data_IF_474582929188
#
_entry.id   IF_474582929188
#
_cell.length_a   1.000
_cell.length_b   1.000
_cell.length_c   1.000
_cell.angle_alpha   90.00
_cell.angle_beta   90.00
_cell.angle_gamma   90.00
#
_symmetry.space_group_name_H-M   'P 1'
#
loop_
_entity.id
_entity.type
_entity.pdbx_description
1 polymer ?
#
# COMPACT_ATOMS: atom_id res chain seq x y z
N UNK A 1 -3.77 -17.66 21.00
CA UNK A 1 -2.46 -17.70 19.83
C UNK A 1 -1.96 -16.04 20.69
N UNK A 2 -0.58 -16.40 21.38
CA UNK A 2 -0.22 -14.89 21.47
C UNK A 2 0.70 -14.50 20.46
N UNK A 3 0.21 -13.09 19.72
CA UNK A 3 0.81 -12.22 18.45
C UNK A 3 2.12 -11.74 18.99
N UNK A 4 3.08 -11.64 17.63
CA UNK A 4 4.46 -10.83 17.76
C UNK A 4 4.16 -9.20 18.67
N UNK A 5 3.16 -8.55 18.83
CA UNK A 5 3.11 -7.50 19.60
C UNK A 5 3.22 -7.91 20.80
N UNK A 6 2.34 -9.43 21.37
CA UNK A 6 2.20 -9.70 22.69
C UNK A 6 3.69 -9.91 23.39
N UNK A 7 4.30 -10.76 22.47
CA UNK A 7 6.06 -11.18 22.96
C UNK A 7 6.49 -9.91 22.90
N UNK A 8 6.75 -8.85 22.03
CA UNK A 8 7.54 -7.75 22.75
C UNK A 8 6.89 -6.94 23.73
N UNK A 9 5.44 -6.74 24.03
CA UNK A 9 5.01 -5.94 24.91
C UNK A 9 5.67 -6.80 26.28
N UNK A 10 5.69 -8.38 26.78
CA UNK A 10 6.28 -9.21 27.45
C UNK A 10 7.36 -8.74 27.74
N UNK A 11 8.28 -8.86 26.60
CA UNK A 11 9.84 -8.13 26.81
C UNK A 11 9.67 -7.01 27.45
N UNK A 12 8.98 -5.98 27.00
CA UNK A 12 9.04 -4.70 27.32
C UNK A 12 8.08 -4.52 28.53
N UNK A 13 7.69 -5.15 29.15
CA UNK A 13 7.37 -5.54 30.54
C UNK A 13 8.33 -6.14 31.68
N UNK A 14 9.13 -6.78 31.08
CA UNK A 14 10.33 -6.98 31.71
C UNK A 14 9.71 -8.67 32.16
N UNK A 15 8.70 -9.28 31.60
CA UNK A 15 8.20 -10.79 31.84
C UNK A 15 8.73 -11.67 31.45
N UNK A 16 9.30 -11.50 30.10
CA UNK A 16 10.32 -12.76 29.20
C UNK A 16 11.63 -11.93 29.41
N UNK A 17 12.94 -12.42 29.25
CA UNK A 17 13.98 -11.67 28.38
C UNK A 17 13.88 -11.84 27.29
N UNK A 18 14.56 -11.00 26.39
CA UNK A 18 14.72 -10.75 24.90
C UNK A 18 15.18 -12.43 24.35
N UNK A 19 16.20 -12.80 24.85
CA UNK A 19 16.97 -14.16 24.51
C UNK A 19 15.45 -15.67 24.32
N UNK A 20 14.80 -15.09 25.40
CA UNK A 20 13.61 -16.24 25.70
C UNK A 20 12.59 -15.98 24.91
N UNK A 21 12.38 -14.81 24.42
CA UNK A 21 11.10 -14.48 23.00
C UNK A 21 11.69 -14.80 21.78
N UNK A 22 13.41 -14.37 21.77
CA UNK A 22 13.83 -15.23 20.39
C UNK A 22 13.67 -16.66 20.24
N UNK A 23 13.72 -17.62 21.54
CA UNK A 23 14.10 -18.82 21.37
C UNK A 23 12.56 -19.13 20.92
N UNK A 24 11.44 -18.56 21.64
CA UNK A 24 10.13 -19.00 21.28
C UNK A 24 9.64 -18.73 19.76
N UNK A 25 10.37 -17.78 19.41
CA UNK A 25 9.87 -17.55 17.89
C UNK A 25 10.43 -18.38 16.81
N UNK A 26 12.21 -18.81 17.28
CA UNK A 26 13.13 -19.48 17.16
C UNK A 26 11.90 -21.33 16.83
N UNK A 27 11.33 -21.64 17.92
CA UNK A 27 10.66 -22.73 18.16
C UNK A 27 9.11 -22.87 17.47
N UNK A 28 8.62 -21.64 17.55
CA UNK A 28 7.17 -21.60 16.47
C UNK A 28 7.77 -21.71 14.97
N UNK A 29 8.65 -20.77 14.85
CA UNK A 29 9.57 -20.77 13.53
C UNK A 29 9.70 -22.55 13.09
N UNK A 30 10.14 -23.36 13.81
CA UNK A 30 10.42 -24.53 13.19
C UNK A 30 9.22 -25.51 13.21
N UNK A 31 8.47 -25.29 14.31
CA UNK A 31 7.04 -25.72 14.54
C UNK A 31 6.26 -25.85 12.93
N UNK A 32 6.11 -24.39 12.61
CA UNK A 32 5.60 -24.01 11.26
C UNK A 32 6.13 -23.72 10.25
N UNK A 33 7.42 -24.28 10.22
CA UNK A 33 8.26 -24.55 8.43
C UNK A 33 7.84 -26.10 8.10
N UNK A 34 6.86 -26.71 9.43
CA UNK A 34 6.14 -28.22 8.77
C UNK A 34 5.14 -27.42 7.89
N UNK A 35 4.52 -27.81 6.19
CA UNK A 35 4.21 -27.18 5.51
C UNK A 35 2.54 -26.62 6.08
N UNK A 36 1.85 -25.61 6.07
CA UNK A 36 1.08 -25.16 6.33
C UNK A 36 0.39 -23.41 6.81
N UNK A 37 1.41 -22.66 7.56
CA UNK A 37 1.36 -21.63 7.91
C UNK A 37 2.36 -20.03 7.48
N UNK A 38 2.64 -20.14 6.62
CA UNK A 38 3.11 -18.75 5.74
C UNK A 38 2.72 -18.33 5.49
N UNK A 39 1.55 -17.65 6.51
CA UNK A 39 0.40 -16.49 6.32
C UNK A 39 1.15 -15.18 6.51
N UNK A 40 1.12 -14.35 5.50
CA UNK A 40 1.77 -12.69 5.47
C UNK A 40 0.34 -12.54 6.94
N UNK A 41 1.19 -12.45 7.88
CA UNK A 41 -0.20 -12.26 9.02
C UNK A 41 -0.34 -10.57 9.01
N UNK A 42 -1.35 -10.31 8.05
CA UNK A 42 -1.87 -9.06 8.01
C UNK A 42 -2.58 -8.45 9.09
N UNK A 43 -1.78 -7.94 9.92
CA UNK A 43 -2.06 -7.17 11.31
C UNK A 43 -3.79 -6.59 10.83
N UNK A 44 -3.97 -6.03 9.44
CA UNK A 44 -4.92 -5.41 9.11
C UNK A 44 -6.03 -6.04 9.61
N UNK A 45 -6.37 -7.65 9.54
CA UNK A 45 -7.76 -7.46 10.28
C UNK A 45 -7.47 -9.01 11.56
N UNK A 46 -7.20 -7.97 13.07
CA UNK A 46 -6.81 -8.97 13.94
C UNK A 46 -7.72 -9.84 14.39
N UNK A 47 -9.16 -9.37 13.98
CA UNK A 47 -10.49 -10.15 14.09
C UNK A 47 -11.47 -9.58 13.90
N UNK A 48 -12.65 -9.91 13.80
CA UNK A 48 -13.79 -9.69 13.53
C UNK A 48 -14.25 -8.24 14.18
N UNK A 49 -13.56 -8.34 15.66
CA UNK A 49 -13.55 -6.72 16.27
C UNK A 49 -13.34 -5.83 15.68
N UNK A 50 -12.16 -5.63 14.74
CA UNK A 50 -11.81 -4.75 13.96
C UNK A 50 -12.63 -4.50 12.98
N UNK A 51 -13.29 -5.49 12.38
CA UNK A 51 -14.35 -4.98 11.24
C UNK A 51 -14.98 -3.67 11.68
N UNK A 52 -16.01 -4.53 13.22
CA UNK A 52 -17.07 -3.97 13.99
C UNK A 52 -17.06 -2.12 14.50
N UNK A 53 -15.13 -2.21 14.94
CA UNK A 53 -14.95 -0.50 15.23
C UNK A 53 -14.70 -0.10 14.05
N UNK A 54 -14.37 -0.02 13.67
CA UNK A 54 -14.18 0.56 12.06
C UNK A 54 -15.51 1.08 11.26
N UNK A 55 -16.73 0.13 11.59
CA UNK A 55 -17.67 0.69 10.74
C UNK A 55 -17.96 0.97 11.51
N UNK A 56 -18.65 1.33 12.83
CA UNK A 56 -19.11 2.40 13.66
C UNK A 56 -18.24 3.37 13.99
N UNK A 57 -16.84 3.17 13.53
CA UNK A 57 -15.70 4.73 13.78
C UNK A 57 -16.47 5.84 12.38
N UNK A 58 -16.83 5.15 11.55
CA UNK A 58 -17.36 5.46 10.31
C UNK A 58 -18.44 6.21 10.29
N UNK A 59 -19.15 5.44 10.71
CA UNK A 59 -20.89 5.83 11.10
C UNK A 59 -21.17 6.92 12.31
N UNK A 60 -20.11 7.28 13.10
CA UNK A 60 -20.09 7.93 14.44
C UNK A 60 -19.38 9.32 13.45
N UNK A 61 -18.11 8.98 12.44
CA UNK A 61 -17.49 10.19 12.29
C UNK A 61 -18.18 10.81 10.41
N UNK A 62 -19.20 9.90 10.15
CA UNK A 62 -20.35 10.87 9.36
C UNK A 62 -20.91 11.55 10.08
N UNK A 63 -21.88 11.11 11.07
CA UNK A 63 -23.03 11.82 12.69
C UNK A 63 -22.62 13.32 12.46
N UNK A 64 -21.21 12.81 13.48
CA UNK A 64 -20.55 14.19 13.79
C UNK A 64 -19.87 15.01 12.76
N UNK A 65 -19.28 14.90 11.14
CA UNK A 65 -19.54 15.63 10.27
C UNK A 65 -20.24 16.32 9.78
N UNK A 66 -21.28 15.59 9.68
CA UNK A 66 -23.07 16.18 9.19
C UNK A 66 -23.57 17.27 10.93
N UNK A 67 -23.36 17.16 11.70
CA UNK A 67 -23.32 17.53 13.37
C UNK A 67 -22.67 19.62 12.64
N UNK A 68 -21.59 19.35 12.66
CA UNK A 68 -20.55 20.30 12.48
C UNK A 68 -21.04 20.98 11.02
N UNK A 69 -21.53 20.35 9.86
CA UNK A 69 -21.41 20.95 8.94
C UNK A 69 -22.59 21.79 9.12
N UNK A 70 -23.93 21.29 9.67
CA UNK A 70 -24.72 21.52 9.81
C UNK A 70 -24.97 23.15 10.98
N UNK A 71 -24.16 23.31 11.50
CA UNK A 71 -23.43 24.43 12.07
C UNK A 71 -22.79 25.85 11.07
N UNK A 72 -21.71 24.74 10.62
CA UNK A 72 -20.90 26.08 9.99
C UNK A 72 -20.14 24.93 9.29
N UNK A 73 -20.03 24.58 7.73
CA UNK A 73 -19.31 23.92 6.88
C UNK A 73 -17.92 23.56 6.96
N UNK A 74 -17.23 24.24 7.47
CA UNK A 74 -15.19 24.72 7.93
C UNK A 74 -15.77 22.95 9.33
N UNK A 75 -16.85 23.51 10.50
CA UNK A 75 -17.13 22.57 11.49
C UNK A 75 -17.21 21.28 11.42
N UNK A 76 -17.59 21.09 10.13
CA UNK A 76 -17.56 19.25 9.55
C UNK A 76 -16.37 18.77 9.67
N UNK A 77 -15.62 19.20 8.69
CA UNK A 77 -14.68 19.10 8.95
C UNK A 77 -13.61 18.81 10.16
N UNK A 78 -13.39 19.69 10.71
CA UNK A 78 -13.07 20.12 12.02
C UNK A 78 -13.58 19.41 12.86
N UNK A 79 -15.08 18.97 13.48
CA UNK A 79 -15.27 17.81 14.16
C UNK A 79 -14.67 16.36 13.73
N UNK A 80 -14.84 16.27 12.61
CA UNK A 80 -14.55 14.95 12.17
C UNK A 80 -12.58 14.61 12.38
N UNK A 81 -11.96 16.00 12.28
CA UNK A 81 -10.46 15.51 12.77
C UNK A 81 -10.33 15.62 14.04
N UNK A 82 -11.17 16.24 15.00
CA UNK A 82 -11.08 16.22 16.37
C UNK A 82 -11.18 14.93 16.88
N UNK A 83 -12.63 14.28 16.34
CA UNK A 83 -13.01 12.73 16.81
C UNK A 83 -12.35 11.76 16.51
N UNK A 84 -11.46 12.07 15.36
CA UNK A 84 -10.44 11.22 14.59
C UNK A 84 -9.14 11.01 15.51
N UNK A 85 -8.88 11.89 15.94
CA UNK A 85 -7.43 11.98 16.52
C UNK A 85 -7.90 11.43 18.08
N UNK A 86 -8.85 11.57 19.12
CA UNK A 86 -9.57 11.30 19.66
C UNK A 86 -9.62 9.62 19.98
N UNK A 87 -10.24 9.17 18.83
CA UNK A 87 -10.79 7.60 18.70
C UNK A 87 -9.26 7.40 18.53
N UNK A 88 -8.12 7.54 17.79
CA UNK A 88 -6.88 7.21 17.94
C UNK A 88 -6.27 6.88 18.82
N UNK A 89 -6.05 7.87 19.97
CA UNK A 89 -5.75 7.73 21.22
C UNK A 89 -6.36 6.40 21.81
N UNK A 90 -7.56 5.68 21.43
CA UNK A 90 -7.76 4.89 22.14
C UNK A 90 -7.74 3.62 20.92
N UNK A 91 -8.05 3.77 19.88
CA UNK A 91 -8.29 2.32 18.96
C UNK A 91 -6.65 2.12 18.30
N UNK A 92 -5.74 3.17 18.14
CA UNK A 92 -4.29 2.99 17.64
C UNK A 92 -4.06 2.93 18.75
N UNK A 93 -3.48 3.63 19.59
CA UNK A 93 -2.40 3.68 20.73
C UNK A 93 -2.54 2.61 21.74
N UNK A 94 -3.87 2.35 22.24
CA UNK A 94 -4.11 2.13 23.10
C UNK A 94 -4.41 0.50 23.10
N UNK A 95 -4.93 0.45 21.88
CA UNK A 95 -5.36 -1.11 21.44
C UNK A 95 -4.31 -1.50 20.18
N UNK A 96 -3.99 -1.03 19.72
CA UNK A 96 -3.10 -1.42 18.53
C UNK A 96 -4.11 -2.26 17.70
N UNK A 97 -5.18 -1.59 17.08
CA UNK A 97 -5.98 -2.27 16.16
C UNK A 97 -5.51 -1.26 14.97
N UNK A 98 -5.23 -2.38 13.60
CA UNK A 98 -4.70 -2.34 12.10
C UNK A 98 -5.77 -1.26 11.46
N UNK A 99 -7.20 -1.83 11.13
CA UNK A 99 -8.13 -0.92 10.21
C UNK A 99 -9.10 -0.38 11.04
N UNK A 100 -9.23 -0.01 12.10
CA UNK A 100 -9.47 1.29 12.62
C UNK A 100 -8.31 2.48 12.01
N UNK A 101 -7.09 2.55 13.27
CA UNK A 101 -6.18 2.94 12.61
C UNK A 101 -5.87 3.53 11.45
N UNK A 102 -6.27 3.15 10.15
CA UNK A 102 -5.82 2.90 8.84
C UNK A 102 -7.19 4.25 8.64
N UNK A 103 -8.21 3.58 8.64
CA UNK A 103 -10.00 4.92 9.01
C UNK A 103 -9.69 6.09 9.40
N UNK A 104 -9.46 5.97 10.58
CA UNK A 104 -8.89 7.19 11.83
C UNK A 104 -7.99 8.30 11.10
N UNK A 105 -6.84 7.74 10.07
CA UNK A 105 -5.92 8.34 9.42
C UNK A 105 -6.23 8.96 8.39
N UNK A 106 -7.12 8.44 7.73
CA UNK A 106 -7.80 9.20 6.22
C UNK A 106 -8.91 9.94 7.09
N UNK A 107 -9.72 9.58 7.97
CA UNK A 107 -10.72 10.35 8.55
C UNK A 107 -10.38 11.74 9.03
N UNK A 108 -8.93 11.86 9.69
CA UNK A 108 -8.24 12.75 10.59
C UNK A 108 -7.80 13.90 9.18
N UNK A 109 -6.71 13.34 7.96
CA UNK A 109 -6.26 14.32 7.12
C UNK A 109 -7.56 14.50 6.31
N UNK A 110 -8.47 13.82 6.10
CA UNK A 110 -9.59 14.53 5.23
C UNK A 110 -10.64 15.67 5.83
N UNK A 111 -10.27 15.05 7.47
CA UNK A 111 -11.30 16.74 8.08
C UNK A 111 -10.34 17.75 8.06
N UNK A 112 -9.00 17.52 8.61
CA UNK A 112 -8.32 18.53 8.31
C UNK A 112 -8.35 19.55 7.32
N UNK A 113 -8.29 18.78 6.15
CA UNK A 113 -8.35 19.69 4.45
C UNK A 113 -9.60 20.46 4.39
N UNK A 114 -10.60 19.49 4.36
CA UNK A 114 -12.56 19.62 4.81
C UNK A 114 -12.71 20.79 5.59
N UNK A 115 -12.17 21.07 6.69
CA UNK A 115 -11.97 22.37 7.56
C UNK A 115 -11.67 23.37 7.28
N UNK A 116 -10.50 23.73 6.32
CA UNK A 116 -9.92 24.67 5.58
C UNK A 116 -11.36 24.68 4.13
N UNK A 117 -11.73 23.96 3.51
CA UNK A 117 -12.30 23.65 1.81
C UNK A 117 -14.04 24.18 2.78
N UNK A 118 -14.62 24.00 3.58
CA UNK A 118 -15.54 24.22 4.28
C UNK A 118 -15.64 25.99 4.82
N UNK A 119 -14.28 26.27 5.09
CA UNK A 119 -14.18 27.76 5.77
C UNK A 119 -14.18 28.68 4.21
N UNK A 120 -13.38 28.26 3.59
CA UNK A 120 -13.49 28.44 1.72
C UNK A 120 -14.68 28.90 1.17
N UNK A 121 -15.40 27.69 1.22
CA UNK A 121 -16.97 27.83 0.64
C UNK A 121 -17.93 28.60 1.23
N UNK A 122 -17.67 28.69 1.98
CA UNK A 122 -18.75 30.28 3.15
C UNK A 122 -18.05 31.24 3.28
N UNK A 123 -16.63 31.68 3.14
CA UNK A 123 -16.08 33.22 2.80
C UNK A 123 -15.49 33.31 1.78
N UNK A 124 -14.91 32.33 1.02
CA UNK A 124 -14.04 32.55 -0.03
C UNK A 124 -14.30 33.33 -1.38
N UNK A 125 -15.30 33.54 -1.73
CA UNK A 125 -16.22 34.80 -2.78
C UNK A 125 -16.04 35.76 -2.16
N UNK A 126 -16.00 35.98 -0.33
CA UNK A 126 -16.02 37.65 0.12
C UNK A 126 -15.24 38.09 0.60
N UNK A 127 -14.01 37.17 0.06
CA UNK A 127 -12.67 37.16 0.95
C UNK A 127 -11.74 37.07 -0.74
N UNK A 128 -11.78 36.53 -1.96
CA UNK A 128 -10.72 36.65 -2.98
C UNK A 128 -11.91 37.10 -4.06
N UNK A 129 -13.16 37.39 -4.36
CA UNK A 129 -14.37 37.17 -5.12
C UNK A 129 -14.62 35.93 -5.66
N UNK A 130 -15.69 36.37 -6.70
CA UNK A 130 -16.04 35.08 -7.18
C UNK A 130 -14.96 34.35 -8.49
N UNK A 131 -14.17 35.15 -9.21
CA UNK A 131 -13.32 34.22 -9.97
C UNK A 131 -11.87 34.69 -9.02
N UNK A 132 -11.17 33.57 -8.42
CA UNK A 132 -10.06 33.42 -8.25
C UNK A 132 -9.37 33.01 -9.39
N UNK A 133 -8.34 33.68 -9.45
CA UNK A 133 -7.70 33.70 -10.63
C UNK A 133 -6.81 31.91 -10.47
N UNK A 134 -5.86 31.84 -11.14
CA UNK A 134 -5.26 30.70 -11.00
C UNK A 134 -4.20 30.56 -10.19
N UNK A 135 -3.16 31.24 -10.56
CA UNK A 135 -2.50 31.29 -9.62
C UNK A 135 -2.71 31.27 -8.01
N UNK A 136 -3.48 32.32 -7.56
CA UNK A 136 -4.09 32.33 -6.25
C UNK A 136 -4.98 30.78 -6.00
N UNK A 137 -6.20 30.18 -6.79
CA UNK A 137 -6.23 29.34 -7.03
C UNK A 137 -5.63 28.24 -6.63
N UNK A 138 -4.49 27.87 -7.01
CA UNK A 138 -3.27 27.06 -6.94
C UNK A 138 -2.29 27.40 -5.37
N UNK A 139 -1.80 28.34 -5.15
CA UNK A 139 -1.32 28.95 -3.85
C UNK A 139 -2.32 28.29 -2.93
N UNK A 140 -4.09 29.00 -2.28
CA UNK A 140 -4.99 28.46 -1.85
C UNK A 140 -4.51 26.74 -1.90
N UNK A 141 -5.01 25.80 -2.93
CA UNK A 141 -5.10 24.29 -2.70
C UNK A 141 -3.23 24.07 -2.08
N UNK A 142 -2.47 24.43 -2.96
CA UNK A 142 -0.67 23.79 -2.04
C UNK A 142 -1.13 24.26 -0.44
N UNK A 143 -1.00 25.83 0.12
CA UNK A 143 -1.49 26.25 1.63
C UNK A 143 -2.38 24.99 2.15
N UNK A 144 -3.08 24.62 1.46
CA UNK A 144 -4.34 23.67 2.47
C UNK A 144 -3.07 22.26 2.23
N UNK A 145 -2.99 21.79 1.12
CA UNK A 145 -1.90 20.62 1.20
C UNK A 145 -0.72 20.65 2.12
N UNK A 146 -0.51 21.47 2.30
CA UNK A 146 1.18 21.73 3.23
C UNK A 146 0.30 21.71 4.46
N UNK A 147 -0.57 22.87 5.06
CA UNK A 147 -1.31 22.18 6.54
C UNK A 147 -1.64 20.60 6.37
N UNK A 148 -2.05 20.34 6.03
CA UNK A 148 -3.20 19.07 5.80
C UNK A 148 -1.67 18.22 6.34
N UNK A 149 -0.32 18.06 5.33
CA UNK A 149 0.76 17.52 5.61
C UNK A 149 1.26 17.33 6.60
N UNK A 150 1.40 18.71 7.21
CA UNK A 150 2.24 19.09 8.57
C UNK A 150 1.04 18.45 9.56
N UNK A 151 -0.21 18.26 9.53
CA UNK A 151 -1.21 17.75 10.49
C UNK A 151 -0.95 16.28 10.92
N UNK A 152 -0.55 15.44 9.04
CA UNK A 152 -0.85 14.37 9.27
C UNK A 152 0.30 13.57 9.93
N UNK A 153 1.41 14.38 9.72
CA UNK A 153 3.07 13.97 9.90
C UNK A 153 2.70 14.28 11.63
N UNK A 154 2.19 15.10 12.18
CA UNK A 154 1.73 14.98 13.43
C UNK A 154 0.68 13.52 13.84
N UNK A 155 0.32 13.60 13.34
CA UNK A 155 -0.37 12.24 13.87
C UNK A 155 0.34 11.14 13.72
N UNK A 156 1.15 11.05 12.22
CA UNK A 156 2.22 9.77 12.11
C UNK A 156 3.24 10.04 13.44
N UNK A 157 3.84 11.04 13.92
CA UNK A 157 4.49 10.70 15.21
C UNK A 157 4.19 10.58 16.28
N UNK A 158 2.68 10.67 16.49
CA UNK A 158 1.81 10.26 17.41
C UNK A 158 1.45 8.44 17.80
N UNK A 159 1.12 8.67 16.35
CA UNK A 159 0.60 7.37 16.28
C UNK A 159 1.10 6.17 15.40
N UNK A 160 1.95 6.21 14.90
CA UNK A 160 2.67 5.35 14.47
C UNK A 160 2.25 4.74 13.21
N UNK A 161 1.20 5.35 12.28
CA UNK A 161 0.76 4.15 12.02
C UNK A 161 1.46 3.94 10.15
N UNK A 162 1.72 2.70 9.18
CA UNK A 162 2.44 2.84 8.70
C UNK A 162 1.72 3.44 7.24
N UNK A 163 0.50 3.44 7.34
CA UNK A 163 0.04 4.02 5.71
C UNK A 163 1.02 5.49 5.75
N UNK A 164 0.80 6.02 6.44
CA UNK A 164 0.99 7.23 6.06
C UNK A 164 2.12 7.84 5.69
N UNK A 165 3.37 7.19 5.66
CA UNK A 165 4.26 7.00 5.21
C UNK A 165 4.45 6.76 3.87
N UNK A 166 3.51 5.53 2.87
CA UNK A 166 3.14 5.46 1.81
C UNK A 166 2.21 6.75 1.37
N UNK A 167 1.22 7.38 1.74
CA UNK A 167 0.56 8.42 1.39
C UNK A 167 1.02 9.99 1.36
N UNK A 168 2.16 9.85 2.24
CA UNK A 168 3.24 11.28 2.24
C UNK A 168 4.11 10.75 0.93
N UNK A 169 4.30 9.87 1.02
CA UNK A 169 5.39 9.60 -0.53
C UNK A 169 4.23 9.48 -1.43
N UNK A 170 3.22 9.09 -1.93
CA UNK A 170 2.24 9.54 -3.11
C UNK A 170 2.18 11.20 -3.02
N UNK A 171 1.61 11.68 -1.98
CA UNK A 171 1.59 12.93 -2.20
C UNK A 171 3.12 13.80 -2.43
N UNK A 172 4.20 13.45 -2.01
CA UNK A 172 5.29 14.44 -2.77
C UNK A 172 5.87 13.92 -4.27
N UNK A 173 5.75 12.46 -4.63
CA UNK A 173 5.28 12.30 -5.94
C UNK A 173 4.47 12.91 -6.74
N UNK A 174 3.34 12.98 -6.47
CA UNK A 174 2.17 13.37 -7.29
C UNK A 174 2.54 15.35 -7.23
N UNK A 175 3.41 15.55 -6.41
CA UNK A 175 3.97 16.76 -6.16
C UNK A 175 4.98 17.22 -6.96
N UNK A 176 5.57 16.32 -7.39
CA UNK A 176 7.20 16.82 -7.78
C UNK A 176 6.81 16.68 -9.73
N UNK A 177 5.74 15.53 -10.05
CA UNK A 177 4.95 15.12 -11.48
C UNK A 177 4.86 16.51 -12.05
N UNK A 178 3.12 17.24 -10.78
CA UNK A 178 2.42 17.79 -11.46
C UNK A 178 3.59 19.03 -11.40
N UNK A 179 4.40 19.29 -10.80
CA UNK A 179 5.61 20.43 -10.65
C UNK A 179 6.46 20.87 -11.90
N UNK A 180 6.69 19.71 -12.36
CA UNK A 180 7.14 18.98 -13.79
C UNK A 180 6.70 19.24 -15.09
N UNK A 181 5.18 19.11 -14.85
CA UNK A 181 4.03 19.08 -16.02
C UNK A 181 3.87 20.09 -16.35
N UNK A 182 3.56 21.34 -14.89
CA UNK A 182 3.46 22.47 -15.37
C UNK A 182 4.27 23.44 -15.93
N UNK A 183 5.78 23.32 -15.39
CA UNK A 183 6.98 24.07 -16.30
C UNK A 183 6.98 23.63 -17.70
N UNK A 184 6.48 22.17 -17.90
CA UNK A 184 6.47 21.98 -19.34
C UNK A 184 5.68 22.60 -19.92
N UNK A 185 4.38 22.93 -19.25
CA UNK A 185 3.42 23.34 -20.59
C UNK A 185 2.42 22.25 -20.41
N UNK A 186 2.80 20.93 -19.74
CA UNK A 186 1.97 19.70 -20.51
C UNK A 186 0.86 19.78 -19.45
N UNK A 187 -0.48 19.93 -20.49
CA UNK A 187 -2.03 19.83 -19.90
C UNK A 187 -2.74 19.02 -19.24
N UNK A 188 -2.29 17.73 -20.52
CA UNK A 188 -3.37 16.40 -20.40
C UNK A 188 -2.13 15.59 -19.53
N UNK A 189 -2.67 14.82 -18.52
CA UNK A 189 -2.22 13.59 -17.91
C UNK A 189 -2.23 11.96 -18.18
N UNK A 190 -2.42 11.73 -19.77
CA UNK A 190 -2.48 10.45 -20.22
C UNK A 190 -1.29 10.58 -21.47
N UNK A 191 -0.53 11.76 -21.43
CA UNK A 191 0.78 12.26 -21.89
C UNK A 191 1.94 10.96 -21.77
N UNK A 192 3.05 10.52 -23.09
CA UNK A 192 4.26 9.66 -23.00
C UNK A 192 4.40 10.65 -21.43
N UNK A 193 5.18 11.85 -21.66
CA UNK A 193 5.63 12.40 -20.65
C UNK A 193 4.93 12.19 -19.20
N UNK A 194 3.89 12.10 -18.30
CA UNK A 194 3.27 12.29 -17.54
C UNK A 194 3.86 10.79 -17.29
N UNK A 195 3.20 9.42 -18.03
CA UNK A 195 3.68 8.43 -17.64
C UNK A 195 4.97 8.10 -17.39
N UNK A 196 5.99 8.56 -18.15
CA UNK A 196 7.78 8.89 -17.81
C UNK A 196 7.56 8.81 -16.33
N UNK A 197 7.43 10.23 -15.85
CA UNK A 197 7.27 10.54 -14.94
C UNK A 197 6.47 9.99 -13.61
N UNK A 198 5.46 9.10 -13.66
CA UNK A 198 5.04 8.52 -13.03
C UNK A 198 5.58 7.01 -12.59
N UNK A 199 5.95 6.60 -13.63
CA UNK A 199 7.02 5.72 -13.88
C UNK A 199 7.97 5.51 -13.21
N UNK A 200 9.35 6.93 -13.15
CA UNK A 200 10.39 6.93 -12.64
C UNK A 200 9.99 7.45 -11.24
N UNK A 201 9.19 8.07 -10.76
CA UNK A 201 8.41 8.44 -8.96
C UNK A 201 8.16 6.75 -8.72
N UNK A 202 7.67 6.12 -9.65
CA UNK A 202 6.92 4.56 -9.31
C UNK A 202 8.46 3.84 -8.59
N UNK A 203 9.52 3.77 -9.19
CA UNK A 203 10.52 2.91 -9.31
C UNK A 203 11.21 3.72 -8.12
N UNK A 204 11.26 5.19 -7.89
CA UNK A 204 11.95 5.54 -6.91
C UNK A 204 11.30 5.35 -5.50
N UNK A 205 9.78 4.76 -5.20
CA UNK A 205 9.55 4.60 -4.28
C UNK A 205 9.42 3.05 -4.54
N UNK A 206 9.76 1.84 -5.13
CA UNK A 206 9.59 0.89 -5.14
C UNK A 206 11.36 0.98 -4.45
N UNK A 207 12.47 1.44 -4.71
CA UNK A 207 13.80 1.74 -4.06
C UNK A 207 13.46 1.90 -3.06
N UNK A 208 12.87 2.80 -2.38
CA UNK A 208 12.84 3.47 -0.73
C UNK A 208 11.80 2.22 -0.22
N UNK A 209 10.96 1.29 -0.34
CA UNK A 209 10.50 0.27 -0.20
C UNK A 209 11.26 -0.68 -0.09
N UNK A 210 12.47 -0.88 -0.55
CA UNK A 210 13.29 -2.36 -0.82
C UNK A 210 14.63 -1.23 0.17
N UNK A 211 14.88 -0.26 0.34
CA UNK A 211 15.34 0.24 1.69
C UNK A 211 14.90 -0.01 3.05
N UNK A 212 13.26 -0.02 3.28
CA UNK A 212 12.74 -0.43 4.67
C UNK A 212 12.83 -2.01 4.64
N UNK A 213 12.60 -2.79 3.58
CA UNK A 213 12.66 -4.22 3.79
C UNK A 213 14.03 -4.67 3.86
N UNK A 214 15.00 -4.10 3.49
CA UNK A 214 16.89 -4.69 3.82
C UNK A 214 17.19 -4.23 5.41
N UNK A 215 16.02 -3.44 6.00
CA UNK A 215 16.29 -2.56 7.10
C UNK A 215 15.53 -3.63 8.72
N UNK A 216 14.90 -4.66 7.63
CA UNK A 216 14.05 -5.52 8.56
C UNK A 216 13.82 -6.90 7.95
N UNK A 217 14.76 -7.65 7.68
CA UNK A 217 15.06 -8.91 6.91
C UNK A 217 14.06 -9.71 7.69
N UNK A 218 14.06 -10.19 8.80
CA UNK A 218 12.98 -10.69 9.76
C UNK A 218 12.03 -10.43 10.22
N UNK A 219 11.33 -9.12 9.41
CA UNK A 219 10.15 -8.56 9.62
C UNK A 219 9.58 -8.55 11.00
N UNK A 220 10.22 -8.14 11.98
CA UNK A 220 9.83 -8.01 13.38
C UNK A 220 9.46 -7.02 13.90
N UNK A 221 9.86 -5.79 13.35
CA UNK A 221 9.63 -4.41 13.66
C UNK A 221 8.21 -3.65 12.27
N UNK A 222 7.66 -2.73 12.91
CA UNK A 222 6.90 -1.99 12.10
C UNK A 222 7.61 -1.00 10.86
N UNK A 223 8.66 -1.58 10.26
CA UNK A 223 9.68 -1.21 9.63
C UNK A 223 9.29 -2.31 8.08
N UNK A 224 8.41 -3.11 8.70
CA UNK A 224 8.12 -4.34 7.66
C UNK A 224 6.78 -4.06 7.26
N UNK A 225 5.84 -3.17 7.70
CA UNK A 225 4.51 -2.76 7.66
C UNK A 225 4.67 -1.30 6.65
N UNK A 226 5.97 -0.30 6.89
CA UNK A 226 6.15 0.68 5.90
C UNK A 226 6.57 0.29 4.59
N UNK A 227 7.58 -1.08 4.62
CA UNK A 227 7.73 -1.44 3.31
C UNK A 227 6.23 -1.53 2.48
N UNK A 228 5.51 -2.68 3.25
CA UNK A 228 4.78 -3.30 2.33
C UNK A 228 3.91 -2.31 2.03
N UNK A 229 3.63 -1.26 2.18
CA UNK A 229 2.27 0.23 1.96
C UNK A 229 3.06 0.73 0.68
N UNK A 230 4.45 1.25 0.69
CA UNK A 230 5.07 1.33 -0.05
C UNK A 230 5.99 0.74 -1.71
N UNK A 231 5.50 -0.59 -0.94
CA UNK A 231 5.34 -1.55 -2.53
C UNK A 231 4.49 -1.36 -2.78
N UNK A 232 2.90 -1.28 -2.48
CA UNK A 232 1.53 -1.16 -2.10
C UNK A 232 1.31 0.03 -3.51
N UNK A 233 1.82 1.29 -2.85
CA UNK A 233 2.17 2.40 -4.03
C UNK A 233 2.76 2.37 -4.91
N UNK A 234 4.09 1.59 -5.06
CA UNK A 234 4.92 1.53 -6.34
C UNK A 234 4.43 0.46 -7.34
N UNK A 235 3.86 -0.51 -6.66
CA UNK A 235 3.20 -1.53 -8.04
C UNK A 235 2.27 -0.47 -8.90
N UNK A 236 1.27 -0.06 -8.56
CA UNK A 236 0.18 0.81 -9.81
C UNK A 236 1.50 2.01 -10.41
N UNK A 237 2.18 2.44 -9.32
CA UNK A 237 2.78 3.66 -10.12
C UNK A 237 4.30 3.03 -11.21
N UNK A 238 3.99 1.77 -11.08
CA UNK A 238 5.11 0.80 -12.23
C UNK A 238 4.08 -0.13 -13.45
N UNK A 239 3.46 -0.58 -12.87
CA UNK A 239 2.49 -1.61 -13.79
C UNK A 239 1.42 -0.11 -14.84
N UNK A 240 1.08 0.44 -14.17
CA UNK A 240 0.09 1.26 -15.55
C UNK A 240 0.59 1.98 -15.94
N UNK A 241 1.75 3.10 -16.02
CA UNK A 241 2.57 3.44 -16.90
C UNK A 241 3.18 2.50 -17.86
N UNK A 242 3.77 1.53 -17.73
CA UNK A 242 3.97 0.38 -18.16
C UNK A 242 2.91 0.06 -19.61
N UNK A 243 1.99 -0.83 -19.33
CA UNK A 243 0.82 -0.84 -19.46
C UNK A 243 0.42 0.55 -20.89
N UNK A 244 0.24 1.46 -19.96
CA UNK A 244 -0.26 2.91 -21.03
C UNK A 244 0.89 3.04 -22.24
N UNK A 245 2.19 3.28 -21.83
CA UNK A 245 2.99 3.20 -23.04
C UNK A 245 3.61 2.02 -24.07
N UNK A 246 2.68 0.85 -23.61
CA UNK A 246 2.57 -0.11 -24.21
C UNK A 246 1.37 -0.11 -25.10
N UNK A 247 0.52 0.77 -25.14
CA UNK A 247 -0.46 0.99 -26.22
C UNK A 247 -1.09 0.09 -25.06
N UNK A 248 -2.06 -0.26 -24.40
CA UNK A 248 -2.24 -1.69 -23.69
C UNK A 248 -3.51 -1.10 -22.99
N UNK A 249 -3.78 0.44 -23.38
CA UNK A 249 -4.72 1.04 -22.29
C UNK A 249 -5.54 1.96 -22.83
N UNK A 250 -5.14 2.06 -24.50
CA UNK A 250 -5.58 3.23 -25.58
C UNK A 250 -6.88 2.84 -25.86
N UNK A 251 -7.40 1.02 -25.41
CA UNK A 251 -8.83 1.19 -25.84
C UNK A 251 -9.03 0.84 -27.43
N UNK A 252 -7.83 0.28 -28.17
CA UNK A 252 -7.63 -0.35 -29.19
C UNK A 252 -7.59 -1.79 -29.14
N UNK A 253 -7.38 -2.97 -30.08
CA UNK A 253 -7.20 -4.19 -29.91
C UNK A 253 -6.01 -4.44 -29.43
N UNK A 254 -5.29 -5.26 -28.57
CA UNK A 254 -4.58 -5.54 -28.68
C UNK A 254 -3.72 -6.45 -29.26
N UNK A 255 -3.14 -6.18 -30.22
CA UNK A 255 -2.65 -7.15 -31.27
C UNK A 255 -1.37 -8.46 -30.19
N UNK A 256 -1.58 -9.48 -30.75
CA UNK A 256 -0.95 -10.83 -30.16
C UNK A 256 -0.12 -10.08 -29.17
N UNK A 257 0.51 -9.73 -29.82
CA UNK A 257 2.15 -9.30 -29.73
C UNK A 257 2.83 -8.69 -28.32
N UNK A 258 1.36 -7.58 -28.20
CA UNK A 258 1.05 -6.72 -27.11
C UNK A 258 0.80 -7.40 -25.88
N UNK A 259 -0.20 -8.63 -26.05
CA UNK A 259 -0.75 -9.39 -25.02
C UNK A 259 0.51 -10.05 -24.42
N UNK A 260 1.15 -10.99 -25.41
CA UNK A 260 2.33 -12.00 -25.03
C UNK A 260 3.60 -10.89 -24.12
N UNK A 261 4.34 -9.45 -24.45
CA UNK A 261 4.10 -8.88 -23.75
C UNK A 261 4.13 -8.66 -22.14
N UNK A 262 2.53 -8.06 -22.44
CA UNK A 262 2.02 -7.84 -20.40
C UNK A 262 1.86 -9.39 -19.71
N UNK A 263 1.93 -10.82 -20.60
CA UNK A 263 2.04 -11.73 -19.66
C UNK A 263 3.87 -11.81 -19.34
N UNK A 264 4.72 -11.93 -20.10
CA UNK A 264 6.26 -11.31 -19.89
C UNK A 264 6.32 -10.34 -18.91
N UNK A 265 5.75 -9.24 -18.99
CA UNK A 265 5.87 -8.16 -17.63
C UNK A 265 5.36 -8.80 -16.29
N UNK A 266 4.19 -9.31 -16.57
CA UNK A 266 3.44 -10.26 -15.20
C UNK A 266 4.12 -10.97 -14.51
N UNK A 267 4.98 -11.92 -15.54
CA UNK A 267 5.87 -12.97 -14.93
C UNK A 267 7.04 -12.45 -14.77
N UNK A 268 7.03 -11.19 -14.76
CA UNK A 268 8.65 -10.39 -14.23
C UNK A 268 8.28 -9.68 -12.81
N UNK A 269 7.20 -9.25 -12.75
CA UNK A 269 6.84 -8.99 -11.35
C UNK A 269 6.33 -10.15 -10.18
N UNK A 270 6.28 -11.18 -10.78
CA UNK A 270 5.83 -12.11 -9.99
C UNK A 270 7.61 -12.53 -9.81
N UNK A 271 8.24 -12.69 -10.59
CA UNK A 271 9.65 -13.25 -10.11
C UNK A 271 10.35 -11.89 -9.11
N UNK A 272 10.14 -10.92 -9.08
CA UNK A 272 10.81 -9.63 -8.52
C UNK A 272 9.73 -10.31 -6.90
N UNK A 273 8.12 -10.24 -6.84
CA UNK A 273 7.68 -10.46 -5.68
C UNK A 273 8.07 -11.87 -5.15
N UNK A 274 8.26 -12.54 -5.47
CA UNK A 274 8.90 -14.07 -5.13
C UNK A 274 9.77 -13.65 -4.30
N UNK A 275 11.17 -12.92 -5.05
CA UNK A 275 12.57 -12.64 -4.54
C UNK A 275 12.57 -11.91 -3.32
N UNK A 276 11.51 -10.65 -3.47
CA UNK A 276 11.24 -9.87 -2.08
C UNK A 276 10.56 -10.42 -0.90
N UNK A 277 9.45 -11.66 -1.44
CA UNK A 277 8.37 -12.04 -0.72
C UNK A 277 7.29 -10.95 -0.76
N UNK A 278 6.71 -10.48 -1.42
CA UNK A 278 5.73 -9.37 -1.23
C UNK A 278 4.79 -10.24 -2.14
N UNK A 279 3.33 -10.30 -1.74
CA UNK A 279 2.78 -10.70 -2.58
C UNK A 279 1.49 -9.71 -3.40
N UNK A 280 1.54 -8.75 -2.30
CA UNK A 280 1.03 -6.97 -3.03
C UNK A 280 1.44 -6.54 -4.41
N UNK A 281 2.68 -7.16 -4.52
CA UNK A 281 3.14 -6.63 -6.35
C UNK A 281 2.22 -7.44 -7.43
N UNK A 282 1.80 -8.75 -7.01
CA UNK A 282 0.92 -9.62 -8.02
C UNK A 282 -0.24 -8.85 -7.86
N UNK A 283 -1.09 -8.67 -6.70
CA UNK A 283 -2.35 -8.19 -6.80
C UNK A 283 -2.42 -7.06 -7.34
N UNK A 284 -1.58 -6.10 -6.91
CA UNK A 284 -1.78 -4.98 -8.12
C UNK A 284 -1.93 -4.49 -9.19
N UNK A 285 -0.91 -5.46 -10.20
CA UNK A 285 -1.06 -6.02 -11.31
C UNK A 285 -1.87 -6.68 -11.90
N UNK A 286 -2.12 -7.35 -11.24
CA UNK A 286 -3.47 -8.05 -11.83
C UNK A 286 -4.79 -7.96 -12.69
N UNK A 287 -5.14 -6.51 -12.67
CA UNK A 287 -6.06 -6.60 -13.35
C UNK A 287 -5.83 -6.07 -14.66
N UNK A 288 -4.67 -5.57 -15.20
CA UNK A 288 -3.97 -5.55 -16.48
C UNK A 288 -4.00 -7.05 -17.29
N UNK A 289 -3.50 -8.13 -17.14
CA UNK A 289 -3.28 -9.17 -16.52
C UNK A 289 -4.46 -10.24 -17.12
N UNK A 290 -5.74 -9.80 -16.54
CA UNK A 290 -6.35 -10.23 -16.89
C UNK A 290 -7.42 -9.27 -17.90
N UNK A 291 -6.74 -8.16 -17.92
CA UNK A 291 -7.39 -7.41 -19.35
C UNK A 291 -7.23 -8.04 -20.14
N UNK A 292 -5.15 -8.35 -20.62
CA UNK A 292 -4.32 -8.47 -21.71
C UNK A 292 -4.69 -10.05 -22.16
N UNK A 293 -4.91 -11.30 -21.07
CA UNK A 293 -5.21 -12.70 -21.25
C UNK A 293 -7.03 -12.52 -21.99
N UNK A 294 -7.29 -11.81 -21.13
CA UNK A 294 -8.71 -11.82 -21.77
C UNK A 294 -9.26 -11.07 -23.62
N UNK A 295 -8.10 -10.19 -23.94
CA UNK A 295 -7.95 -9.65 -25.39
C UNK A 295 -7.52 -10.92 -26.37
N UNK A 296 -6.12 -11.28 -25.40
CA UNK A 296 -5.55 -12.52 -26.03
C UNK A 296 -6.48 -13.76 -26.54
N UNK A 297 -7.16 -14.67 -25.80
CA UNK A 297 -8.30 -15.67 -25.92
C UNK A 297 -9.39 -15.40 -27.05
N UNK A 298 -9.82 -13.78 -27.03
CA UNK A 298 -10.80 -13.59 -28.00
C UNK A 298 -10.56 -13.43 -29.55
N UNK A 299 -8.71 -12.85 -29.44
CA UNK A 299 -8.09 -12.92 -30.64
C UNK A 299 -7.74 -14.64 -31.47
N UNK A 300 -7.50 -15.63 -30.51
CA UNK A 300 -7.27 -16.70 -30.67
C UNK A 300 -8.79 -17.36 -30.65
N UNK A 301 -10.09 -16.63 -31.15
CA UNK A 301 -11.27 -17.37 -31.26
C UNK A 301 -12.18 -17.95 -30.04
N UNK A 302 -11.64 -17.62 -29.24
CA UNK A 302 -12.51 -18.36 -28.16
C UNK A 302 -13.09 -17.13 -27.35
N UNK A 303 -14.06 -16.90 -28.15
CA UNK A 303 -14.89 -15.64 -27.69
C UNK A 303 -15.94 -16.04 -26.68
N UNK A 304 -16.71 -17.16 -26.39
CA UNK A 304 -17.58 -17.66 -25.76
C UNK A 304 -17.05 -17.78 -24.59
N UNK A 305 -15.73 -18.49 -23.89
CA UNK A 305 -15.11 -18.56 -22.92
C UNK A 305 -13.84 -17.87 -23.04
N UNK A 306 -13.61 -17.12 -23.04
CA UNK A 306 -12.55 -16.42 -23.15
C UNK A 306 -12.15 -15.63 -21.46
N UNK A 307 -13.91 -15.18 -21.11
CA UNK A 307 -13.37 -14.68 -19.55
C UNK A 307 -12.97 -15.36 -18.79
N UNK A 308 -14.36 -17.08 -18.79
CA UNK A 308 -13.36 -18.31 -18.20
C UNK A 308 -12.43 -18.89 -18.14
N UNK A 309 -11.81 -19.31 -19.35
CA UNK A 309 -10.64 -19.61 -19.35
C UNK A 309 -9.38 -18.25 -19.22
N UNK A 310 -9.75 -17.40 -18.87
CA UNK A 310 -8.52 -16.26 -18.33
C UNK A 310 -9.02 -16.17 -16.87
N UNK A 311 -10.11 -16.45 -16.32
CA UNK A 311 -10.12 -16.87 -14.73
C UNK A 311 -9.61 -17.72 -14.43
N UNK A 312 -9.93 -19.42 -15.07
CA UNK A 312 -9.20 -20.22 -14.71
C UNK A 312 -7.96 -20.73 -14.75
N UNK A 313 -7.16 -19.79 -15.91
CA UNK A 313 -5.51 -19.97 -15.82
C UNK A 313 -5.29 -19.41 -14.89
N UNK A 314 -5.67 -17.74 -14.61
CA UNK A 314 -4.75 -17.17 -13.62
C UNK A 314 -5.20 -17.27 -12.32
N UNK A 315 -6.35 -17.55 -11.84
CA UNK A 315 -6.71 -18.52 -10.66
C UNK A 315 -6.41 -19.41 -10.64
N UNK A 316 -5.66 -20.67 -11.27
CA UNK A 316 -5.46 -21.47 -10.75
C UNK A 316 -3.73 -21.47 -10.45
N UNK A 317 -3.17 -20.09 -11.56
CA UNK A 317 -1.96 -19.85 -11.71
C UNK A 317 -1.38 -19.51 -9.95
N UNK A 318 -2.15 -19.00 -9.76
CA UNK A 318 -2.33 -17.92 -8.49
C UNK A 318 -2.46 -18.58 -7.33
N UNK A 319 -3.72 -19.34 -7.10
CA UNK A 319 -3.68 -20.53 -6.21
C UNK A 319 -2.11 -21.53 -5.64
N UNK A 320 -1.93 -22.02 -7.00
CA UNK A 320 -0.74 -22.89 -7.16
C UNK A 320 0.19 -22.10 -6.63
N UNK A 321 0.86 -20.46 -7.26
CA UNK A 321 1.49 -19.40 -6.95
C UNK A 321 1.91 -19.55 -5.25
N UNK A 322 0.24 -19.68 -4.82
CA UNK A 322 -0.10 -19.44 -3.28
C UNK A 322 0.49 -20.43 -2.42
N UNK A 323 0.34 -21.67 -2.77
CA UNK A 323 0.50 -23.30 -2.09
C UNK A 323 1.44 -23.17 -2.00
N UNK A 324 2.36 -23.07 -3.12
CA UNK A 324 3.99 -23.40 -3.32
C UNK A 324 5.09 -22.21 -2.69
N UNK A 325 4.69 -21.14 -2.71
CA UNK A 325 5.23 -20.02 -2.36
C UNK A 325 6.35 -20.00 -2.17
N UNK A 326 6.87 -20.76 -0.82
CA UNK A 326 8.12 -20.61 -0.46
C UNK A 326 8.98 -21.26 -1.17
N UNK A 327 8.18 -22.78 -2.13
CA UNK A 327 9.55 -23.72 -2.68
C UNK A 327 9.56 -22.83 -4.02
N UNK A 328 8.69 -22.12 -4.36
CA UNK A 328 9.08 -21.23 -5.71
C UNK A 328 9.81 -20.06 -5.40
N UNK A 329 9.94 -19.16 -4.50
CA UNK A 329 10.96 -18.57 -3.59
C UNK A 329 12.22 -18.75 -3.69
N UNK A 330 12.09 -20.24 -2.97
CA UNK A 330 14.10 -20.66 -2.77
C UNK A 330 14.43 -20.78 -4.32
N UNK A 331 13.67 -21.35 -4.97
CA UNK A 331 14.42 -21.37 -6.22
C UNK A 331 14.75 -19.89 -6.79
N UNK A 332 13.69 -19.41 -6.88
CA UNK A 332 14.22 -18.38 -7.58
C UNK A 332 15.36 -17.17 -7.15
N UNK A 333 15.24 -16.84 -5.18
CA UNK A 333 16.09 -16.67 -4.59
C UNK A 333 17.91 -17.44 -4.87
N UNK A 334 17.61 -18.74 -5.02
CA UNK A 334 19.21 -19.80 -5.30
C UNK A 334 19.66 -19.09 -6.75
N UNK A 335 18.97 -18.68 -7.45
CA UNK A 335 19.47 -18.55 -8.77
C UNK A 335 20.42 -16.71 -8.70
N UNK A 336 20.17 -16.25 -7.45
CA UNK A 336 20.24 -14.55 -7.51
C UNK A 336 22.33 -15.59 -6.70
N UNK A 337 22.72 -14.43 -7.31
CA UNK A 337 23.86 -13.96 -6.68
C UNK A 337 24.10 -13.22 -4.81
N UNK A 338 25.19 -13.93 -4.06
CA UNK A 338 25.03 -14.32 -3.03
C UNK A 338 24.85 -12.81 -2.22
N UNK A 339 25.75 -11.96 -2.91
CA UNK A 339 25.61 -10.61 -2.49
C UNK A 339 24.18 -9.75 -2.80
N UNK A 340 23.18 -10.29 -3.37
CA UNK A 340 21.61 -9.91 -3.45
C UNK A 340 20.80 -11.12 -2.73
N UNK A 341 21.20 -12.12 -2.58
CA UNK A 341 20.07 -12.66 -1.60
C UNK A 341 20.34 -12.48 -0.18
N UNK A 342 21.68 -12.12 0.08
CA UNK A 342 22.24 -11.81 1.28
C UNK A 342 21.78 -10.40 2.01
N UNK A 343 20.83 -9.56 1.05
CA UNK A 343 19.82 -8.48 1.36
C UNK A 343 18.51 -8.66 1.16
N UNK A 344 18.07 -9.82 0.46
CA UNK A 344 16.76 -10.13 0.55
C UNK A 344 16.01 -10.38 1.69
N UNK A 345 14.87 -10.73 1.75
CA UNK A 345 14.65 -11.28 3.52
C UNK A 345 14.31 -12.51 3.26
N UNK A 346 15.16 -13.19 5.18
CA UNK A 346 15.16 -14.32 5.11
C UNK A 346 14.50 -15.84 4.45
N UNK A 347 15.06 -16.47 3.46
CA UNK A 347 14.87 -17.61 3.03
C UNK A 347 14.69 -18.67 4.52
N UNK A 348 13.57 -19.41 4.66
CA UNK A 348 13.80 -20.64 5.47
C UNK A 348 15.00 -21.32 5.42
N UNK A 349 16.17 -20.81 5.89
CA UNK A 349 17.63 -22.09 5.53
C UNK A 349 16.66 -23.18 6.71
N UNK A 350 16.31 -24.43 5.78
CA UNK A 350 16.45 -26.05 6.29
C UNK A 350 17.55 -25.81 7.57
N UNK A 351 17.42 -25.68 8.36
CA UNK A 351 18.27 -26.18 9.59
C UNK A 351 18.71 -27.66 9.43
N UNK A 352 20.09 -28.04 8.37
CA UNK A 352 20.46 -28.96 8.83
C UNK A 352 20.80 -29.44 10.37
N UNK A 353 19.97 -30.31 10.95
CA UNK A 353 20.23 -30.63 12.15
C UNK A 353 21.88 -31.54 12.07
N UNK A 354 22.33 -30.97 12.85
CA UNK A 354 23.74 -31.38 13.09
C UNK A 354 23.32 -32.61 14.49
N UNK A 355 23.90 -34.01 13.99
CA UNK A 355 23.33 -34.49 15.25
C UNK A 355 24.39 -34.65 16.34
N UNK A 356 23.59 -34.04 17.50
CA UNK A 356 24.29 -34.28 18.70
C UNK A 356 24.71 -35.30 18.54
N UNK A 357 26.52 -35.74 18.77
CA UNK A 357 27.42 -36.58 19.40
C UNK A 357 27.60 -36.79 20.17
#
# INVERSE_FOLDING_TARGET
>A
MYSESDLQAAVDAKVLTPEAASAFRSHIASVRAAPGADEESFRLITGFNDIFVSIAAVILLVAVGWIGASIHPALGGAFVAASAWFLAEYFTRKRRMALPSIVLVLAFSGGVFATMVGFLVKHGESIFGRDVGETTGAILIGSMALVTAAATWLHWKRFMVPITVAAGTAALAATAVALVLAVAGVASPDGTLPMALVLIAGLGVFTLAMWWDRSDRVRQTRRSDVAFWLHLLAAPMIAHPVFHLLGVTDGSDIGSGAAVMVVGIYVVFGLIALAIDRRALLVSALAYVLFALTQLFREFGAVELNVAMTAFVIGSALLLLSAFWQNARAVVVGFLPDNLANQLPATTRTVSLQPAS
#
